data_IF_641881327126
#
_entry.id   IF_641881327126
#
_cell.length_a   1.000
_cell.length_b   1.000
_cell.length_c   1.000
_cell.angle_alpha   90.00
_cell.angle_beta   90.00
_cell.angle_gamma   90.00
#
_symmetry.space_group_name_H-M   'P 1'
#
loop_
_entity.id
_entity.type
_entity.pdbx_description
1 polymer ?
#
# COMPACT_ATOMS: atom_id res chain seq x y z
N UNK A 1 9.55 -56.24 79.40
CA UNK A 1 10.50 -55.97 78.63
C UNK A 1 9.46 -54.57 77.12
N UNK A 2 9.97 -54.02 77.11
CA UNK A 2 9.33 -52.32 76.56
C UNK A 2 9.54 -52.47 74.80
N UNK A 3 9.03 -51.10 74.26
CA UNK A 3 8.81 -50.60 73.02
C UNK A 3 8.63 -51.93 71.81
N UNK A 4 8.24 -51.34 70.80
CA UNK A 4 7.97 -49.76 70.27
C UNK A 4 6.95 -50.05 69.37
N UNK A 5 5.88 -48.88 69.30
CA UNK A 5 4.58 -48.77 68.32
C UNK A 5 5.84 -47.66 67.11
N UNK A 6 6.16 -48.27 65.84
CA UNK A 6 6.70 -47.82 64.64
C UNK A 6 5.51 -46.87 63.99
N UNK A 7 5.44 -45.48 64.50
CA UNK A 7 4.75 -44.60 63.43
C UNK A 7 5.53 -44.31 62.29
N UNK A 8 4.98 -44.45 61.24
CA UNK A 8 5.31 -44.30 59.78
C UNK A 8 5.36 -43.10 59.91
N UNK A 9 5.98 -42.11 59.25
CA UNK A 9 5.70 -40.48 59.02
C UNK A 9 5.42 -40.58 57.40
N UNK A 10 4.05 -40.12 57.39
CA UNK A 10 3.55 -40.40 55.93
C UNK A 10 4.16 -38.87 55.39
N UNK A 11 5.41 -38.86 54.75
CA UNK A 11 6.22 -37.92 53.83
C UNK A 11 5.34 -37.54 53.02
N UNK A 12 4.17 -36.44 53.24
CA UNK A 12 3.85 -34.85 52.50
C UNK A 12 4.75 -35.10 51.24
N UNK A 13 4.61 -35.39 49.82
CA UNK A 13 5.44 -35.35 48.72
C UNK A 13 4.40 -33.94 48.01
N UNK A 14 4.59 -32.96 48.64
CA UNK A 14 3.78 -31.63 48.22
C UNK A 14 4.65 -31.53 46.39
N UNK A 15 3.56 -32.28 45.41
CA UNK A 15 3.90 -32.62 44.38
C UNK A 15 3.77 -30.99 43.69
N UNK A 16 5.42 -30.11 43.74
CA UNK A 16 5.63 -29.02 42.81
C UNK A 16 4.83 -29.37 41.23
N UNK A 17 3.89 -29.25 40.86
CA UNK A 17 3.39 -29.15 39.90
C UNK A 17 4.03 -28.12 39.03
N UNK A 18 5.10 -28.48 38.68
CA UNK A 18 5.89 -27.57 37.26
C UNK A 18 4.92 -27.54 36.74
N UNK A 19 3.75 -26.35 36.48
CA UNK A 19 3.29 -26.23 35.29
C UNK A 19 4.17 -26.35 33.48
N UNK A 20 4.71 -27.26 33.33
CA UNK A 20 4.83 -27.08 31.90
C UNK A 20 4.29 -26.01 31.29
N UNK A 21 4.35 -24.96 31.20
CA UNK A 21 3.89 -24.07 30.31
C UNK A 21 4.11 -24.89 28.52
N UNK A 22 3.36 -25.52 27.91
CA UNK A 22 3.31 -25.68 26.39
C UNK A 22 3.14 -24.77 25.45
N UNK A 23 4.69 -24.29 25.34
CA UNK A 23 4.94 -22.67 24.45
C UNK A 23 3.69 -23.32 23.49
N UNK A 24 2.86 -21.69 23.39
CA UNK A 24 2.22 -22.09 22.01
C UNK A 24 2.35 -21.81 20.76
N UNK A 25 2.55 -22.71 20.23
CA UNK A 25 2.84 -22.03 18.73
C UNK A 25 2.02 -21.32 17.32
N UNK A 26 2.88 -19.78 17.76
CA UNK A 26 2.23 -18.61 17.67
C UNK A 26 2.37 -18.46 15.57
N UNK A 27 3.63 -18.96 15.52
CA UNK A 27 3.74 -18.94 13.99
C UNK A 27 3.09 -20.73 13.59
N UNK A 28 1.72 -20.60 13.05
CA UNK A 28 1.60 -21.45 11.95
C UNK A 28 2.30 -21.70 10.54
N UNK A 29 3.66 -22.58 11.00
CA UNK A 29 4.26 -22.89 9.59
C UNK A 29 3.47 -23.20 7.95
N UNK A 30 3.61 -21.73 7.64
CA UNK A 30 2.78 -22.75 6.16
C UNK A 30 4.31 -22.42 5.45
N UNK A 31 5.89 -23.25 6.00
CA UNK A 31 6.44 -23.02 4.99
C UNK A 31 6.44 -23.85 4.06
N UNK A 32 5.50 -25.45 3.69
CA UNK A 32 5.00 -25.71 3.12
C UNK A 32 3.65 -25.83 1.93
N UNK A 33 2.68 -24.93 2.38
CA UNK A 33 1.32 -24.70 1.75
C UNK A 33 0.58 -23.78 1.10
N UNK A 34 1.09 -22.50 1.39
CA UNK A 34 0.56 -21.65 0.65
C UNK A 34 1.22 -20.17 -0.40
N UNK A 35 1.69 -20.12 -1.13
CA UNK A 35 2.24 -19.22 -1.99
C UNK A 35 1.39 -18.05 -2.07
N UNK A 36 1.53 -17.25 -1.10
CA UNK A 36 0.42 -15.75 -1.48
C UNK A 36 0.96 -14.70 -1.68
N UNK A 37 -0.05 -14.28 -2.97
CA UNK A 37 0.09 -13.14 -3.54
C UNK A 37 -0.05 -11.69 -3.66
N UNK A 38 -0.01 -10.90 -2.93
CA UNK A 38 -0.69 -9.53 -3.03
C UNK A 38 -1.51 -9.16 -4.74
N UNK A 39 -2.18 -8.45 -5.35
CA UNK A 39 -2.64 -8.11 -6.28
C UNK A 39 -2.62 -6.56 -6.38
N UNK A 40 -2.62 -5.64 -6.25
CA UNK A 40 -2.53 -4.36 -6.40
C UNK A 40 -3.17 -3.38 -7.69
N UNK A 41 -4.19 -2.79 -7.78
CA UNK A 41 -4.67 -1.77 -9.15
C UNK A 41 -4.29 -0.20 -8.33
N UNK A 42 -3.40 0.13 -8.93
CA UNK A 42 -3.36 1.60 -8.52
C UNK A 42 -4.00 2.62 -9.80
N UNK A 43 -4.50 3.22 -9.21
CA UNK A 43 -5.78 3.81 -10.21
C UNK A 43 -5.24 5.69 -10.71
N UNK A 44 -5.57 5.76 -11.96
CA UNK A 44 -5.24 6.87 -12.60
C UNK A 44 -6.02 8.37 -11.81
N UNK A 45 -5.72 9.38 -12.47
CA UNK A 45 -6.53 10.44 -11.91
C UNK A 45 -7.98 10.46 -12.38
N UNK A 46 -8.90 11.08 -11.47
CA UNK A 46 -10.39 11.45 -11.94
C UNK A 46 -10.80 10.15 -11.56
N UNK A 47 -10.68 9.12 -11.10
CA UNK A 47 -10.73 8.00 -10.94
C UNK A 47 -11.38 8.07 -9.08
N UNK A 48 -12.62 7.43 -9.09
CA UNK A 48 -13.44 7.03 -7.45
C UNK A 48 -12.72 6.33 -6.84
N UNK A 49 -12.92 5.98 -5.44
CA UNK A 49 -12.80 4.37 -5.10
C UNK A 49 -13.56 3.80 -5.37
N UNK A 50 -14.71 4.01 -5.28
CA UNK A 50 -15.57 2.82 -5.90
C UNK A 50 -15.09 2.22 -7.44
N UNK A 51 -14.06 2.87 -8.38
CA UNK A 51 -13.98 2.45 -9.50
C UNK A 51 -12.86 1.94 -9.75
N UNK A 52 -11.56 2.10 -8.84
CA UNK A 52 -10.63 1.64 -8.36
C UNK A 52 -11.00 0.29 -7.89
N UNK A 53 -11.73 -0.02 -6.85
CA UNK A 53 -12.24 -0.83 -6.40
C UNK A 53 -13.20 -1.78 -7.37
N UNK A 54 -13.52 -1.62 -7.80
CA UNK A 54 -14.82 -2.29 -9.23
C UNK A 54 -13.15 -2.74 -10.23
N UNK A 55 -12.52 -2.15 -10.29
CA UNK A 55 -11.16 -2.37 -11.34
C UNK A 55 -10.26 -3.45 -10.96
N UNK A 56 -9.94 -3.69 -9.14
CA UNK A 56 -9.38 -4.95 -8.82
C UNK A 56 -10.35 -5.67 -9.20
N UNK A 57 -11.28 -5.43 -8.99
CA UNK A 57 -12.53 -6.98 -8.48
C UNK A 57 -12.40 -7.54 -10.19
N UNK A 58 -12.24 -6.62 -11.11
CA UNK A 58 -12.53 -6.68 -12.33
C UNK A 58 -11.16 -7.67 -12.79
N UNK A 59 -9.92 -7.51 -12.79
CA UNK A 59 -8.59 -8.08 -12.75
C UNK A 59 -8.43 -9.31 -12.07
N UNK A 60 -9.44 -9.57 -10.59
CA UNK A 60 -9.75 -10.66 -9.52
C UNK A 60 -10.70 -11.66 -10.74
N UNK A 61 -11.51 -11.13 -11.58
CA UNK A 61 -12.30 -11.92 -12.10
C UNK A 61 -11.77 -12.51 -13.41
N UNK A 62 -11.13 -11.42 -14.39
CA UNK A 62 -10.10 -12.24 -15.44
C UNK A 62 -8.92 -13.24 -14.81
N UNK A 63 -7.76 -12.91 -13.78
CA UNK A 63 -7.09 -13.39 -13.67
C UNK A 63 -6.67 -14.72 -12.41
N UNK A 64 -7.52 -14.27 -11.21
CA UNK A 64 -7.28 -15.34 -10.06
C UNK A 64 -6.94 -16.52 -10.59
N UNK A 65 -8.08 -17.15 -11.42
CA UNK A 65 -8.56 -18.59 -11.74
C UNK A 65 -7.27 -18.81 -12.19
N UNK A 66 -6.65 -18.55 -13.50
CA UNK A 66 -5.55 -18.21 -14.07
C UNK A 66 -4.49 -18.74 -13.41
N UNK A 67 -4.21 -17.73 -12.48
CA UNK A 67 -2.74 -17.15 -11.43
C UNK A 67 -2.88 -18.61 -10.75
N UNK A 68 -3.80 -18.91 -9.97
CA UNK A 68 -4.19 -19.75 -8.70
C UNK A 68 -3.07 -21.09 -9.57
N UNK A 69 -3.29 -21.53 -10.90
CA UNK A 69 -3.19 -22.66 -11.83
C UNK A 69 -1.38 -22.75 -12.02
N UNK A 70 -0.96 -21.55 -11.57
CA UNK A 70 0.27 -21.22 -12.18
C UNK A 70 1.21 -21.96 -11.00
N UNK A 71 1.32 -22.18 -9.90
CA UNK A 71 1.77 -22.52 -8.65
C UNK A 71 0.62 -23.17 -7.71
N UNK A 72 1.20 -24.76 -7.77
CA UNK A 72 0.41 -25.68 -6.52
C UNK A 72 0.91 -24.80 -5.38
N UNK A 73 -0.30 -25.01 -4.67
CA UNK A 73 -0.83 -24.41 -3.51
C UNK A 73 -0.84 -22.84 -3.37
N UNK A 74 -1.06 -21.98 -4.37
CA UNK A 74 -1.49 -20.43 -4.09
C UNK A 74 -2.44 -19.79 -4.14
N UNK A 75 -2.37 -18.89 -3.54
CA UNK A 75 -3.36 -18.00 -3.37
C UNK A 75 -3.01 -16.17 -3.73
N UNK A 76 -3.95 -15.85 -4.38
CA UNK A 76 -3.99 -14.30 -4.74
C UNK A 76 -5.52 -13.32 -4.06
N UNK A 77 -4.85 -11.80 -3.86
CA UNK A 77 -5.55 -11.40 -3.11
C UNK A 77 -5.67 -10.01 -3.96
N UNK A 78 -6.98 -9.49 -4.48
CA UNK A 78 -6.78 -8.54 -5.47
C UNK A 78 -7.30 -7.33 -4.78
N UNK A 79 -6.44 -6.51 -4.60
CA UNK A 79 -7.31 -4.65 -3.94
C UNK A 79 -6.69 -4.02 -4.96
N UNK A 80 -7.19 -2.72 -4.49
CA UNK A 80 -6.71 -1.47 -4.95
C UNK A 80 -5.97 -0.69 -3.63
N UNK A 81 -4.79 0.27 -4.56
CA UNK A 81 -4.14 0.83 -3.78
C UNK A 81 -4.23 2.31 -3.78
N UNK A 82 -5.41 2.78 -3.51
CA UNK A 82 -5.95 3.77 -4.12
C UNK A 82 -5.48 5.19 -4.31
N UNK A 83 -4.72 6.40 -5.78
CA UNK A 83 -4.07 7.37 -4.73
C UNK A 83 -5.84 8.30 -4.89
N UNK A 84 -5.54 9.48 -4.10
CA UNK A 84 -6.60 10.00 -3.93
C UNK A 84 -6.94 11.07 -5.18
N UNK A 85 -8.33 11.21 -5.39
CA UNK A 85 -8.92 11.99 -6.72
C UNK A 85 -9.44 13.23 -5.46
N UNK A 86 -9.30 14.58 -5.97
CA UNK A 86 -9.77 15.31 -5.45
C UNK A 86 -10.63 16.12 -6.45
N UNK A 87 -10.34 15.71 -7.72
CA UNK A 87 -10.93 16.73 -9.39
C UNK A 87 -9.52 16.75 -9.96
N UNK A 88 -10.20 17.14 -11.25
CA UNK A 88 -9.80 16.95 -12.33
C UNK A 88 -8.37 18.00 -12.32
N UNK A 89 -8.22 19.16 -11.45
CA UNK A 89 -7.23 20.70 -11.19
C UNK A 89 -6.02 20.04 -10.36
N UNK A 90 -7.01 19.60 -8.90
CA UNK A 90 -5.57 18.70 -8.32
C UNK A 90 -5.18 17.80 -8.64
N UNK A 91 -5.22 16.39 -9.46
CA UNK A 91 -5.20 15.43 -10.00
C UNK A 91 -4.29 15.64 -11.10
N UNK A 92 -4.10 17.06 -11.91
CA UNK A 92 -3.24 17.19 -12.91
C UNK A 92 -2.43 17.77 -12.20
N UNK A 93 -2.80 18.69 -11.73
CA UNK A 93 -1.29 19.73 -10.79
C UNK A 93 -0.70 18.96 -9.85
N UNK A 94 -0.97 17.48 -9.64
CA UNK A 94 -0.01 16.51 -8.95
C UNK A 94 0.64 15.95 -10.22
N UNK A 95 0.18 15.22 -11.03
CA UNK A 95 0.87 14.82 -12.24
C UNK A 95 1.64 15.86 -12.60
N UNK A 96 1.44 16.60 -12.89
CA UNK A 96 3.09 17.52 -13.29
C UNK A 96 3.76 17.94 -12.43
N UNK A 97 3.40 17.51 -11.16
CA UNK A 97 4.67 17.71 -10.04
C UNK A 97 5.32 17.10 -9.80
N UNK A 98 4.60 15.48 -9.90
CA UNK A 98 5.19 14.44 -10.06
C UNK A 98 6.26 14.07 -11.36
N UNK A 99 5.92 15.00 -12.40
CA UNK A 99 6.56 15.19 -13.27
C UNK A 99 7.98 15.54 -13.04
N UNK A 100 7.99 16.32 -12.35
CA UNK A 100 9.06 17.46 -12.22
C UNK A 100 9.92 16.88 -11.14
N UNK A 101 9.31 16.70 -10.36
CA UNK A 101 10.27 15.62 -9.29
C UNK A 101 11.36 14.50 -10.02
N UNK A 102 10.63 14.01 -11.09
CA UNK A 102 11.46 12.24 -11.86
C UNK A 102 12.17 13.44 -12.36
N UNK A 103 12.75 14.67 -12.65
CA UNK A 103 13.50 15.38 -13.70
C UNK A 103 13.88 15.99 -12.64
N UNK A 104 14.18 16.12 -11.16
CA UNK A 104 14.88 16.01 -10.29
C UNK A 104 15.19 17.81 -9.58
N UNK A 105 14.04 18.20 -10.55
CA UNK A 105 13.67 19.74 -9.59
C UNK A 105 12.69 19.69 -8.60
N UNK A 106 13.12 20.13 -7.49
CA UNK A 106 12.48 20.27 -5.95
C UNK A 106 11.25 21.32 -5.94
N UNK A 107 10.74 21.09 -5.81
CA UNK A 107 9.20 21.61 -4.41
C UNK A 107 9.13 22.93 -5.55
N UNK A 108 8.31 22.49 -6.56
CA UNK A 108 7.79 23.72 -7.10
C UNK A 108 6.30 24.24 -7.16
N UNK A 109 6.00 25.51 -6.70
CA UNK A 109 4.69 26.34 -6.09
C UNK A 109 3.66 26.21 -7.37
N UNK A 110 2.72 26.24 -6.99
CA UNK A 110 1.28 26.24 -8.56
C UNK A 110 1.45 27.34 -9.29
N UNK A 111 1.92 28.41 -8.71
CA UNK A 111 2.37 29.75 -9.70
C UNK A 111 3.96 29.12 -10.51
N UNK A 112 4.61 28.61 -9.93
CA UNK A 112 6.20 28.47 -10.55
C UNK A 112 5.72 26.91 -11.85
N UNK A 113 4.75 26.30 -11.06
CA UNK A 113 4.49 24.51 -12.54
C UNK A 113 3.15 25.79 -13.35
N UNK A 114 2.18 26.63 -13.10
CA UNK A 114 1.87 27.64 -14.16
C UNK A 114 3.02 28.60 -15.08
N UNK A 115 3.71 28.89 -14.69
CA UNK A 115 4.82 29.67 -15.74
C UNK A 115 5.76 28.08 -16.12
N UNK A 116 6.02 27.39 -15.48
CA UNK A 116 6.19 26.59 -16.56
C UNK A 116 5.82 25.54 -17.34
N UNK A 117 4.59 25.62 -17.60
CA UNK A 117 3.69 25.16 -18.12
C UNK A 117 3.51 26.18 -19.41
N UNK A 118 3.70 27.25 -19.23
CA UNK A 118 3.14 28.63 -20.13
C UNK A 118 4.77 28.69 -20.56
N UNK A 119 5.55 28.32 -19.95
CA UNK A 119 7.01 28.65 -20.83
C UNK A 119 7.74 27.99 -21.82
N UNK A 120 7.32 26.53 -21.21
CA UNK A 120 7.74 25.30 -22.09
C UNK A 120 7.17 25.07 -23.74
N UNK A 121 6.16 25.95 -23.22
CA UNK A 121 5.26 25.94 -25.40
C UNK A 121 4.77 26.79 -25.47
N UNK A 122 4.03 27.12 -26.62
CA UNK A 122 2.97 28.57 -26.44
C UNK A 122 1.75 27.77 -25.94
N UNK A 123 1.11 28.63 -26.28
CA UNK A 123 -0.76 28.66 -25.56
C UNK A 123 -1.39 27.10 -26.34
N UNK A 124 -0.65 27.00 -27.20
CA UNK A 124 -1.87 26.04 -27.91
C UNK A 124 -1.64 25.23 -27.57
N UNK A 125 -0.16 24.47 -27.44
CA UNK A 125 0.37 23.22 -26.57
C UNK A 125 -0.58 22.51 -25.30
N UNK A 126 -0.41 23.42 -24.70
CA UNK A 126 -1.22 24.18 -22.99
C UNK A 126 -2.63 23.23 -23.25
N UNK A 127 -2.94 24.30 -24.29
CA UNK A 127 -4.70 24.29 -24.22
C UNK A 127 -4.96 23.20 -24.84
N UNK A 128 -4.26 22.13 -25.93
CA UNK A 128 -4.44 20.67 -26.27
C UNK A 128 -4.43 19.83 -25.18
N UNK A 129 -3.18 19.64 -24.09
CA UNK A 129 -3.14 19.18 -23.48
C UNK A 129 -4.19 19.42 -21.72
N UNK A 130 -4.24 20.45 -21.46
CA UNK A 130 -5.53 20.88 -20.79
C UNK A 130 -6.89 20.67 -20.77
N UNK A 131 -7.28 20.55 -22.61
CA UNK A 131 -8.28 19.87 -22.77
C UNK A 131 -8.78 18.62 -23.20
N UNK A 132 -7.85 17.88 -23.18
CA UNK A 132 -7.82 16.51 -23.42
C UNK A 132 -8.28 15.85 -21.48
N UNK A 133 -7.55 16.51 -20.58
CA UNK A 133 -7.12 16.26 -19.06
C UNK A 133 -8.48 16.85 -18.70
N UNK A 134 -8.93 17.87 -18.90
CA UNK A 134 -10.40 18.11 -18.13
C UNK A 134 -11.27 18.19 -18.47
N UNK A 135 -11.52 17.71 -19.87
CA UNK A 135 -12.81 17.16 -20.49
C UNK A 135 -12.03 15.96 -21.29
N UNK A 136 -11.90 14.70 -20.80
CA UNK A 136 -11.62 13.03 -20.97
C UNK A 136 -12.52 12.91 -21.96
N UNK A 137 -14.18 13.33 -22.01
CA UNK A 137 -15.26 12.92 -22.52
C UNK A 137 -15.53 13.88 -23.57
N UNK A 138 -15.02 15.05 -23.77
CA UNK A 138 -15.86 16.10 -24.70
C UNK A 138 -14.16 17.03 -25.10
N UNK A 139 -13.79 17.81 -26.24
CA UNK A 139 -13.70 18.60 -26.86
C UNK A 139 -14.05 19.72 -26.40
N UNK A 140 -13.35 20.21 -25.15
CA UNK A 140 -13.31 21.79 -25.06
C UNK A 140 -12.23 22.53 -25.54
N UNK A 141 -13.10 23.65 -25.84
CA UNK A 141 -12.04 24.89 -26.30
C UNK A 141 -11.49 25.61 -25.01
N UNK A 142 -9.52 26.20 -24.78
CA UNK A 142 -9.48 26.98 -23.39
C UNK A 142 -9.08 28.32 -24.40
N UNK A 143 -9.93 28.91 -23.32
CA UNK A 143 -9.28 30.90 -23.85
C UNK A 143 -8.25 31.37 -23.21
N UNK A 144 -7.27 32.18 -23.51
CA UNK A 144 -6.22 32.64 -22.80
C UNK A 144 -7.09 33.11 -21.37
N UNK A 145 -7.98 34.03 -21.07
CA UNK A 145 -8.62 34.34 -19.94
C UNK A 145 -9.04 33.36 -19.12
N UNK A 146 -9.53 31.52 -19.25
CA UNK A 146 -9.64 31.01 -18.99
C UNK A 146 -8.33 30.06 -18.56
N UNK A 147 -7.42 30.38 -19.08
CA UNK A 147 -6.08 30.01 -18.62
C UNK A 147 -5.41 30.50 -17.27
N UNK A 148 -5.62 32.05 -17.51
CA UNK A 148 -5.72 32.73 -16.47
C UNK A 148 -6.18 32.51 -14.70
N UNK A 149 -7.61 32.32 -15.26
CA UNK A 149 -8.32 32.06 -14.20
C UNK A 149 -7.94 30.88 -13.51
N UNK A 150 -7.75 29.63 -14.59
CA UNK A 150 -7.10 28.47 -13.86
C UNK A 150 -5.37 28.42 -13.38
N UNK A 151 -4.61 29.33 -13.55
CA UNK A 151 -3.84 29.82 -13.08
C UNK A 151 -3.79 30.16 -11.34
N UNK A 152 -4.52 30.71 -11.35
CA UNK A 152 -4.84 31.15 -9.77
C UNK A 152 -5.49 30.52 -9.00
N UNK A 153 -6.47 29.37 -9.57
CA UNK A 153 -6.67 27.50 -9.00
C UNK A 153 -5.71 26.90 -9.01
N UNK A 154 -4.84 26.71 -9.59
CA UNK A 154 -3.82 25.88 -9.12
C UNK A 154 -2.80 26.19 -8.06
N UNK A 155 -2.91 27.12 -8.02
CA UNK A 155 -1.98 27.62 -6.36
C UNK A 155 -2.70 26.12 -5.07
N UNK A 156 -3.91 26.49 -5.08
CA UNK A 156 -4.44 25.70 -3.93
C UNK A 156 -4.33 24.40 -4.35
N UNK A 157 -4.71 24.11 -5.34
CA UNK A 157 -4.94 22.52 -6.24
C UNK A 157 -3.19 22.19 -5.81
N UNK A 158 -2.18 23.28 -5.89
CA UNK A 158 -0.45 22.55 -6.11
C UNK A 158 -0.54 21.99 -4.03
N UNK A 159 -1.05 22.32 -3.09
CA UNK A 159 -0.99 22.53 -1.96
C UNK A 159 -1.80 21.15 -1.68
N UNK A 160 -2.82 21.18 -2.30
CA UNK A 160 -3.96 19.54 -2.09
C UNK A 160 -2.56 18.34 -2.69
N UNK A 161 -2.52 18.75 -3.87
CA UNK A 161 -1.53 17.62 -4.33
C UNK A 161 -0.46 17.00 -3.99
N UNK A 162 0.46 17.99 -3.01
CA UNK A 162 1.76 17.80 -2.18
C UNK A 162 0.93 16.64 -1.35
N UNK A 163 0.18 17.25 -0.43
CA UNK A 163 -0.23 17.19 0.72
C UNK A 163 -0.86 15.64 0.75
N UNK A 164 -1.85 15.04 -0.49
CA UNK A 164 -2.10 13.95 -0.84
C UNK A 164 -0.88 12.90 -1.59
N UNK A 165 0.00 13.46 -1.97
CA UNK A 165 1.21 12.75 -2.77
C UNK A 165 2.08 12.10 -1.61
N UNK A 166 2.31 13.31 -0.58
CA UNK A 166 3.33 12.54 0.46
C UNK A 166 2.17 11.31 1.42
N UNK A 167 1.11 11.67 1.76
CA UNK A 167 0.25 10.68 2.28
C UNK A 167 0.14 9.03 1.44
N UNK A 168 -0.62 9.31 -0.01
CA UNK A 168 -0.72 8.01 -0.26
C UNK A 168 0.82 7.56 -0.86
N UNK A 169 1.76 8.02 -1.12
CA UNK A 169 2.89 7.47 -1.44
C UNK A 169 3.16 6.46 0.22
N UNK A 170 3.08 6.88 0.97
CA UNK A 170 3.38 6.39 2.26
C UNK A 170 2.68 5.18 2.81
N UNK A 171 1.01 5.95 1.95
CA UNK A 171 0.56 4.40 2.27
C UNK A 171 0.42 2.83 1.87
N UNK A 172 1.18 3.62 0.18
CA UNK A 172 1.45 2.69 -0.87
C UNK A 172 2.73 1.67 -0.35
N UNK A 173 3.90 2.31 -0.13
CA UNK A 173 4.70 1.93 0.60
C UNK A 173 4.21 0.95 2.11
N UNK A 174 4.06 1.51 3.07
CA UNK A 174 3.38 0.70 4.18
C UNK A 174 2.43 -0.86 3.67
N UNK A 175 1.73 -0.65 2.57
CA UNK A 175 0.98 -1.78 2.33
C UNK A 175 1.91 -3.09 1.72
N UNK A 176 2.23 -2.42 0.76
CA UNK A 176 3.79 -3.39 0.09
C UNK A 176 4.54 -4.21 0.96
N UNK A 177 5.28 -3.31 1.88
CA UNK A 177 5.93 -3.68 2.83
C UNK A 177 5.39 -4.66 4.05
N UNK A 178 4.09 -4.43 4.30
CA UNK A 178 2.80 -5.09 5.15
C UNK A 178 3.11 -6.56 4.40
N UNK A 179 2.64 -6.10 3.21
CA UNK A 179 2.51 -7.69 2.51
C UNK A 179 3.86 -8.60 2.07
N UNK A 180 5.12 -8.14 1.68
CA UNK A 180 5.81 -8.60 1.75
C UNK A 180 6.93 -9.30 2.94
N UNK A 181 6.51 -8.68 3.62
CA UNK A 181 6.92 -8.54 5.25
C UNK A 181 5.98 -10.37 5.56
N UNK A 182 4.81 -9.90 5.59
CA UNK A 182 3.46 -11.45 6.01
C UNK A 182 3.46 -12.32 4.95
N UNK A 183 5.00 -12.74 3.92
CA UNK A 183 5.34 -12.95 2.95
C UNK A 183 5.04 -13.44 1.94
N UNK A 184 3.77 -12.53 1.74
CA UNK A 184 3.25 -12.16 0.34
C UNK A 184 4.61 -11.82 -0.64
N UNK A 185 4.37 -12.33 -2.06
CA UNK A 185 4.92 -11.49 -2.88
C UNK A 185 3.99 -10.48 -3.47
N UNK A 186 3.96 -8.82 -4.19
CA UNK A 186 3.47 -7.90 -4.10
C UNK A 186 3.14 -7.65 -6.01
N UNK A 187 2.65 -7.69 -6.12
CA UNK A 187 2.38 -7.63 -7.90
C UNK A 187 0.92 -5.93 -8.04
N UNK A 188 2.12 -5.24 -8.67
CA UNK A 188 1.19 -4.00 -9.22
C UNK A 188 0.73 -3.58 -10.58
N UNK A 189 -0.12 -3.40 -10.92
CA UNK A 189 -1.24 -2.42 -12.21
C UNK A 189 -1.28 -1.26 -12.01
N UNK A 190 -0.55 -0.54 -11.90
CA UNK A 190 -0.74 1.03 -12.00
C UNK A 190 -1.24 1.52 -13.50
N UNK A 191 -2.13 2.17 -13.60
CA UNK A 191 -2.82 2.79 -14.79
C UNK A 191 -2.73 4.43 -14.66
N UNK A 192 -1.78 4.80 -16.05
CA UNK A 192 -1.93 6.69 -15.98
C UNK A 192 -1.24 6.88 -14.68
N UNK A 193 -1.15 8.25 -14.32
CA UNK A 193 -0.80 8.89 -13.51
C UNK A 193 -0.52 7.59 -12.13
N UNK A 194 -1.16 6.05 -11.71
CA UNK A 194 -0.70 6.00 -10.89
C UNK A 194 0.26 5.00 -11.10
N UNK A 195 1.04 5.35 -12.35
CA UNK A 195 2.70 4.80 -12.57
C UNK A 195 3.51 5.49 -11.89
N UNK A 196 3.27 6.76 -11.67
CA UNK A 196 3.99 7.76 -11.31
C UNK A 196 4.57 7.54 -9.08
N UNK A 197 3.43 7.10 -8.84
CA UNK A 197 3.08 6.42 -7.23
C UNK A 197 3.90 5.23 -7.14
N UNK A 198 3.36 4.30 -8.42
CA UNK A 198 4.23 3.03 -7.76
C UNK A 198 6.05 3.22 -7.93
N UNK A 199 5.78 3.60 -9.31
CA UNK A 199 7.50 4.05 -9.24
C UNK A 199 7.92 4.57 -7.95
N UNK A 200 7.57 5.50 -7.57
CA UNK A 200 8.27 5.90 -6.20
C UNK A 200 8.16 5.52 -4.86
N UNK A 201 6.90 4.57 -4.27
CA UNK A 201 6.61 3.40 -3.78
C UNK A 201 7.35 2.28 -3.74
N UNK A 202 7.77 1.74 -4.90
CA UNK A 202 8.23 0.28 -5.14
C UNK A 202 9.62 0.85 -5.02
N UNK A 203 10.49 1.79 -5.49
CA UNK A 203 11.78 2.34 -5.22
C UNK A 203 12.09 2.61 -4.02
N UNK A 204 11.26 3.07 -3.01
CA UNK A 204 10.89 3.17 -1.35
C UNK A 204 11.11 1.82 -1.28
N UNK A 205 9.89 0.83 -1.37
CA UNK A 205 10.12 -0.52 -0.68
C UNK A 205 11.41 -1.43 -0.64
N UNK A 206 11.81 -1.37 -2.14
CA UNK A 206 13.20 -1.85 -2.50
C UNK A 206 14.25 -1.42 -1.81
N UNK A 207 14.47 -0.10 -2.01
CA UNK A 207 15.57 0.54 -0.71
C UNK A 207 16.00 0.09 1.08
N UNK A 208 13.96 0.24 1.51
CA UNK A 208 13.95 -0.03 2.88
C UNK A 208 14.10 -1.90 3.10
N UNK A 209 13.65 -2.90 2.13
CA UNK A 209 13.60 -3.84 2.30
C UNK A 209 14.38 -5.12 1.10
N UNK A 210 15.87 -4.50 0.92
CA UNK A 210 16.89 -5.19 -0.14
C UNK A 210 16.92 -6.69 0.09
N UNK A 211 16.30 -7.45 1.40
CA UNK A 211 16.07 -9.06 0.94
C UNK A 211 14.97 -9.49 0.00
N UNK A 212 13.78 -8.45 -0.01
CA UNK A 212 12.66 -8.47 -0.43
C UNK A 212 12.09 -7.99 -1.87
N UNK A 213 13.30 -7.10 -2.43
CA UNK A 213 13.60 -6.58 -3.42
C UNK A 213 13.20 -6.85 -4.83
N UNK A 214 13.53 -8.34 -5.14
CA UNK A 214 12.72 -9.44 -6.05
C UNK A 214 11.33 -9.52 -5.73
N UNK A 215 10.81 -10.08 -5.00
CA UNK A 215 9.64 -10.05 -4.58
C UNK A 215 8.27 -9.18 -4.90
N UNK A 216 8.34 -8.18 -5.55
CA UNK A 216 7.66 -6.87 -5.54
C UNK A 216 8.16 -6.40 -7.37
N UNK A 217 7.25 -6.42 -7.96
CA UNK A 217 7.52 -6.22 -9.26
C UNK A 217 6.10 -5.63 -10.04
N UNK A 218 5.65 -5.04 -11.16
CA UNK A 218 4.73 -4.30 -11.82
C UNK A 218 4.72 -4.51 -13.28
N UNK A 219 3.04 -4.10 -13.60
CA UNK A 219 3.44 -4.02 -15.15
C UNK A 219 2.34 -2.49 -14.93
N UNK A 220 3.15 -1.60 -15.92
CA UNK A 220 2.65 -0.47 -16.34
C UNK A 220 1.70 -0.27 -17.25
N UNK A 221 0.49 0.53 -17.13
CA UNK A 221 -0.71 0.63 -18.39
C UNK A 221 -0.98 2.47 -18.09
N UNK A 222 -0.90 2.60 -19.93
CA UNK A 222 -0.86 4.24 -19.81
C UNK A 222 0.12 5.04 -19.68
N UNK A 223 1.25 4.32 -19.26
CA UNK A 223 2.57 5.11 -18.11
C UNK A 223 2.95 6.56 -18.58
N UNK A 224 2.96 7.77 -17.48
CA UNK A 224 3.25 8.91 -18.16
C UNK A 224 4.59 8.98 -17.58
N UNK A 225 5.32 8.04 -17.08
CA UNK A 225 6.70 8.36 -16.47
C UNK A 225 7.79 8.18 -17.53
N UNK A 226 8.96 8.96 -16.76
CA UNK A 226 9.63 9.28 -18.04
C UNK A 226 10.47 7.50 -17.88
N UNK A 227 10.61 6.82 -16.68
CA UNK A 227 11.44 5.52 -16.48
C UNK A 227 10.56 4.71 -15.70
N UNK A 228 11.05 3.57 -15.33
CA UNK A 228 10.32 2.64 -14.74
C UNK A 228 11.60 1.92 -13.94
N UNK A 229 10.93 1.47 -12.56
CA UNK A 229 12.23 0.92 -11.42
C UNK A 229 12.35 -0.26 -12.60
N UNK A 230 13.67 -0.81 -12.22
CA UNK A 230 14.04 -1.54 -12.55
C UNK A 230 14.23 -2.05 -14.15
N UNK A 231 13.65 -1.26 -15.00
CA UNK A 231 13.00 -1.92 -16.20
C UNK A 231 11.74 -2.50 -16.42
N UNK A 232 11.29 -2.13 -15.14
CA UNK A 232 9.58 -3.23 -15.45
C UNK A 232 8.82 -3.04 -16.34
N UNK A 233 8.50 -3.14 -17.30
CA UNK A 233 7.56 -3.91 -18.40
C UNK A 233 5.89 -2.59 -18.26
N UNK A 234 5.79 -1.97 -19.41
CA UNK A 234 4.36 -1.24 -19.77
C UNK A 234 3.88 -1.39 -20.96
N UNK A 235 2.00 -1.10 -21.00
CA UNK A 235 2.24 -0.70 -22.44
C UNK A 235 1.20 0.40 -22.18
N UNK A 236 1.67 1.21 -23.18
CA UNK A 236 0.72 2.48 -23.99
C UNK A 236 0.67 2.51 -24.90
N UNK A 237 -0.79 3.07 -25.23
CA UNK A 237 -1.09 3.27 -26.59
C UNK A 237 -0.74 4.13 -27.47
N UNK A 238 -0.57 4.26 -28.80
CA UNK A 238 -0.06 5.51 -29.98
C UNK A 238 -0.86 6.28 -30.04
N UNK A 239 -2.63 5.83 -29.88
CA UNK A 239 -3.51 7.05 -30.13
C UNK A 239 -3.95 7.49 -29.00
N UNK A 240 -3.72 7.16 -27.39
CA UNK A 240 -3.87 7.64 -26.48
C UNK A 240 -3.51 8.96 -26.40
N UNK A 241 -4.80 9.74 -26.22
CA UNK A 241 -4.95 11.38 -26.53
C UNK A 241 -4.20 11.82 -24.87
N UNK A 242 -4.68 11.35 -23.82
CA UNK A 242 -3.92 11.76 -22.60
C UNK A 242 -2.48 12.08 -22.74
N UNK A 243 -1.94 11.31 -22.59
CA UNK A 243 -0.55 10.92 -22.32
C UNK A 243 0.05 11.26 -23.71
N UNK A 244 -0.73 11.23 -25.06
CA UNK A 244 0.45 11.66 -25.99
C UNK A 244 0.41 13.73 -26.15
N UNK A 245 -1.07 13.82 -24.94
CA UNK A 245 -0.70 15.89 -24.79
C UNK A 245 -0.05 15.97 -23.65
N UNK A 246 0.31 14.59 -22.84
CA UNK A 246 1.46 15.36 -21.72
C UNK A 246 2.90 15.10 -22.67
N UNK A 247 3.03 14.36 -23.83
CA UNK A 247 4.07 14.19 -24.14
C UNK A 247 4.99 15.69 -24.92
N UNK A 248 3.85 16.25 -25.23
CA UNK A 248 4.40 17.63 -25.81
C UNK A 248 5.00 18.21 -24.82
N UNK A 249 4.64 18.75 -23.30
CA UNK A 249 5.01 19.65 -22.45
C UNK A 249 6.18 18.73 -21.41
N UNK A 250 6.05 17.30 -21.40
CA UNK A 250 6.92 16.50 -20.36
C UNK A 250 7.46 15.52 -20.98
N UNK A 251 8.75 14.95 -20.53
CA UNK A 251 9.56 13.76 -20.65
C UNK A 251 8.36 12.76 -20.57
N UNK A 252 8.32 11.26 -20.82
CA UNK A 252 7.34 10.41 -20.49
C UNK A 252 7.81 9.40 -21.84
N UNK A 253 7.88 8.56 -20.81
CA UNK A 253 7.51 6.89 -22.10
C UNK A 253 7.56 6.69 -23.48
N UNK A 254 8.11 6.22 -24.38
CA UNK A 254 7.53 5.86 -25.61
C UNK A 254 6.19 5.58 -25.53
N UNK A 255 4.88 5.36 -26.41
CA UNK A 255 3.69 4.03 -26.66
C UNK A 255 4.25 3.67 -27.38
N UNK A 256 3.98 2.29 -27.40
CA UNK A 256 4.51 0.90 -27.32
C UNK A 256 3.54 0.18 -28.03
N UNK A 257 2.25 0.34 -28.41
CA UNK A 257 1.20 -0.61 -28.62
C UNK A 257 0.50 0.46 -30.31
N UNK A 258 -0.14 -0.14 -31.49
CA UNK A 258 -1.15 0.13 -32.12
C UNK A 258 -2.27 -0.76 -31.33
N UNK A 259 -3.14 0.53 -31.12
CA UNK A 259 -4.24 0.21 -30.31
C UNK A 259 -5.65 0.74 -30.49
N UNK A 260 -5.34 0.23 -31.95
CA UNK A 260 -6.57 1.11 -33.16
C UNK A 260 -7.04 0.02 -33.86
N UNK A 261 -8.34 -0.69 -33.33
CA UNK A 261 -8.98 -2.36 -33.36
C UNK A 261 -9.30 -2.16 -35.07
N UNK A 262 -8.72 -0.70 -35.54
CA UNK A 262 -9.22 -0.64 -37.32
C UNK A 262 -10.70 -0.64 -38.29
N UNK A 263 -11.84 -0.68 -37.27
CA UNK A 263 -12.87 -1.61 -38.00
C UNK A 263 -13.81 -0.44 -37.74
N UNK A 264 -14.65 -0.36 -38.70
CA UNK A 264 -15.29 0.59 -39.37
C UNK A 264 -16.52 1.43 -38.02
N UNK A 265 -16.73 2.47 -38.19
CA UNK A 265 -17.20 3.41 -37.12
C UNK A 265 -18.37 3.16 -36.30
N UNK A 266 -18.61 3.39 -35.14
CA UNK A 266 -19.27 2.54 -34.20
C UNK A 266 -20.80 2.32 -34.23
N UNK A 267 -21.64 2.90 -35.28
CA UNK A 267 -22.73 2.60 -35.71
C UNK A 267 -22.34 1.42 -36.55
N UNK A 268 -21.91 0.59 -37.15
CA UNK A 268 -21.03 -0.30 -37.68
C UNK A 268 -20.84 -1.78 -37.38
N UNK A 269 -20.53 -1.83 -35.83
CA UNK A 269 -19.77 -2.56 -35.13
C UNK A 269 -18.67 -2.27 -34.56
N UNK A 270 -18.00 -0.38 -34.89
CA UNK A 270 -16.78 -0.11 -34.74
C UNK A 270 -15.61 0.27 -33.32
N UNK A 271 -14.96 1.09 -33.35
CA UNK A 271 -14.41 1.64 -32.10
C UNK A 271 -15.56 2.05 -30.98
N UNK A 272 -15.32 1.83 -29.92
CA UNK A 272 -16.46 1.79 -29.18
C UNK A 272 -15.40 2.87 -27.98
N UNK A 273 -14.16 2.83 -28.04
CA UNK A 273 -13.27 3.71 -26.90
C UNK A 273 -13.81 5.29 -26.91
N UNK A 274 -13.49 5.09 -25.58
CA UNK A 274 -13.51 6.82 -25.19
C UNK A 274 -12.78 7.60 -25.83
N UNK A 275 -13.39 9.20 -25.88
CA UNK A 275 -12.48 10.27 -27.04
C UNK A 275 -11.62 10.64 -26.57
N UNK A 276 -11.13 9.95 -25.60
CA UNK A 276 -9.35 9.92 -24.61
C UNK A 276 -8.77 8.65 -25.48
N UNK A 277 -9.40 7.45 -25.57
CA UNK A 277 -8.46 6.52 -25.86
C UNK A 277 -7.35 6.17 -24.24
N UNK A 278 -7.83 6.33 -23.37
CA UNK A 278 -7.08 6.30 -21.98
C UNK A 278 -7.78 5.93 -20.87
N UNK A 279 -9.04 5.79 -20.88
CA UNK A 279 -9.75 4.56 -19.77
C UNK A 279 -9.13 3.32 -19.36
N UNK A 280 -8.99 2.81 -18.49
CA UNK A 280 -8.63 1.47 -18.12
C UNK A 280 -9.17 0.37 -18.83
N UNK A 281 -10.22 0.66 -18.22
CA UNK A 281 -11.42 -0.88 -18.64
C UNK A 281 -11.73 -0.59 -20.29
N UNK A 282 -12.45 0.57 -20.96
CA UNK A 282 -12.85 0.69 -22.07
C UNK A 282 -11.37 0.37 -23.25
N UNK A 283 -10.49 1.10 -22.88
CA UNK A 283 -9.39 1.88 -24.20
C UNK A 283 -8.25 0.58 -24.34
N UNK A 284 -7.59 -0.16 -22.60
CA UNK A 284 -6.59 -1.01 -22.62
C UNK A 284 -6.97 -2.33 -22.09
N UNK A 285 -8.15 -2.35 -21.49
CA UNK A 285 -8.76 -3.75 -20.91
C UNK A 285 -9.84 -4.50 -21.55
N UNK A 286 -10.18 -4.22 -22.62
CA UNK A 286 -11.41 -4.26 -23.55
C UNK A 286 -10.43 -5.91 -24.17
N UNK A 287 -11.39 -6.99 -24.25
CA UNK A 287 -10.79 -8.02 -24.72
C UNK A 287 -10.55 -7.91 -26.62
N UNK A 288 -11.33 -7.08 -26.98
CA UNK A 288 -10.99 -7.13 -28.28
C UNK A 288 -9.78 -5.84 -29.11
N UNK A 289 -9.38 -5.42 -28.20
CA UNK A 289 -8.01 -4.44 -28.10
C UNK A 289 -6.20 -5.42 -28.23
N UNK A 290 -5.65 -4.71 -28.99
CA UNK A 290 -4.38 -5.45 -28.92
C UNK A 290 -3.47 -5.33 -27.48
N UNK A 291 -4.00 -4.15 -26.56
CA UNK A 291 -3.31 -4.16 -25.15
C UNK A 291 -3.70 -5.30 -24.33
N UNK A 292 -4.94 -5.67 -24.54
CA UNK A 292 -5.44 -6.47 -23.83
C UNK A 292 -4.85 -7.83 -23.61
N UNK A 293 -4.41 -8.15 -24.72
CA UNK A 293 -3.12 -9.28 -25.09
C UNK A 293 -1.60 -9.19 -24.68
N UNK A 294 -1.02 -7.85 -24.41
CA UNK A 294 0.03 -7.38 -23.61
C UNK A 294 -0.52 -7.51 -22.28
N UNK A 295 -1.48 -7.13 -21.62
CA UNK A 295 -1.81 -7.08 -20.57
C UNK A 295 -1.83 -8.46 -19.74
N UNK A 296 -2.22 -9.21 -20.36
CA UNK A 296 -2.51 -10.70 -19.90
C UNK A 296 -1.53 -11.60 -20.13
N UNK A 297 -0.33 -11.10 -21.20
CA UNK A 297 0.65 -11.75 -21.16
C UNK A 297 1.60 -11.77 -20.20
N UNK A 298 1.83 -10.13 -19.85
CA UNK A 298 2.91 -9.37 -18.91
C UNK A 298 2.51 -9.31 -17.76
N UNK A 299 1.12 -10.17 -17.02
CA UNK A 299 0.43 -10.18 -15.62
C UNK A 299 0.10 -11.57 -15.91
N UNK A 300 0.93 -12.38 -16.16
CA UNK A 300 0.54 -13.53 -16.35
C UNK A 300 2.38 -14.55 -16.20
N UNK A 301 3.31 -13.06 -16.71
CA UNK A 301 4.96 -13.32 -16.15
C UNK A 301 4.93 -13.59 -15.28
N UNK A 302 4.49 -12.02 -14.56
CA UNK A 302 4.48 -11.41 -13.15
C UNK A 302 4.06 -12.52 -12.44
N UNK A 303 2.71 -13.26 -12.21
CA UNK A 303 2.39 -14.00 -11.65
C UNK A 303 3.08 -15.52 -11.42
N UNK A 304 4.06 -15.69 -12.36
CA UNK A 304 4.59 -17.06 -12.80
C UNK A 304 6.23 -16.67 -12.25
N UNK A 305 6.43 -15.41 -12.71
CA UNK A 305 8.24 -15.51 -12.13
C UNK A 305 8.90 -14.62 -11.60
N UNK A 306 8.06 -13.80 -10.80
CA UNK A 306 7.83 -12.93 -9.69
C UNK A 306 8.28 -13.55 -8.23
N UNK A 307 9.72 -13.76 -7.61
CA UNK A 307 9.71 -14.71 -6.74
C UNK A 307 8.83 -14.55 -5.22
N UNK A 308 8.34 -15.35 -4.64
CA UNK A 308 7.63 -15.81 -3.56
C UNK A 308 9.11 -14.96 -2.51
N UNK A 309 8.83 -14.37 -1.40
CA UNK A 309 9.73 -14.08 -0.28
C UNK A 309 9.90 -15.12 0.68
N UNK A 310 10.64 -15.04 0.89
CA UNK A 310 10.92 -16.54 1.74
C UNK A 310 10.27 -16.19 3.26
N UNK A 311 9.19 -16.75 3.48
CA UNK A 311 8.06 -16.52 4.58
C UNK A 311 9.34 -16.57 5.93
N UNK A 312 9.49 -15.54 6.35
CA UNK A 312 10.25 -15.89 7.90
C UNK A 312 8.95 -16.60 9.03
N UNK A 313 9.30 -17.83 9.15
CA UNK A 313 8.18 -18.15 10.24
C UNK A 313 8.85 -17.02 11.13
N UNK A 314 7.99 -15.96 11.50
CA UNK A 314 8.50 -14.68 11.76
C UNK A 314 8.49 -13.40 11.35
N UNK A 315 6.94 -12.81 11.21
CA UNK A 315 6.98 -11.49 11.69
C UNK A 315 6.97 -11.65 13.11
N UNK A 316 6.87 -12.82 13.79
CA UNK A 316 6.14 -13.18 15.02
C UNK A 316 4.89 -13.59 14.86
N UNK A 317 4.75 -14.18 15.80
CA UNK A 317 2.82 -14.59 16.33
C UNK A 317 1.97 -13.24 16.33
N UNK A 318 2.69 -11.67 16.56
CA UNK A 318 1.95 -10.53 16.36
C UNK A 318 3.11 -9.67 16.03
N UNK A 319 2.73 -8.74 15.38
CA UNK A 319 3.27 -7.90 14.52
C UNK A 319 2.44 -6.43 14.56
N UNK A 320 2.22 -5.55 15.35
CA UNK A 320 2.01 -4.21 15.37
C UNK A 320 2.83 -3.64 14.33
N UNK A 321 2.66 -2.27 13.43
CA UNK A 321 3.61 -1.63 12.71
C UNK A 321 2.56 -0.08 12.63
N UNK A 322 2.89 1.16 13.30
CA UNK A 322 2.56 2.21 13.00
C UNK A 322 3.20 3.20 12.24
N UNK A 323 2.16 3.64 11.35
CA UNK A 323 2.97 4.79 10.46
C UNK A 323 2.13 6.30 10.65
N UNK A 324 2.65 7.47 10.28
CA UNK A 324 1.83 8.44 10.58
C UNK A 324 2.25 9.91 9.30
N UNK A 325 1.38 11.38 9.39
CA UNK A 325 1.48 12.13 8.68
C UNK A 325 3.15 12.89 9.01
N UNK A 326 2.90 14.11 8.98
CA UNK A 326 4.00 15.04 9.00
C UNK A 326 4.83 15.70 10.46
N UNK A 327 3.47 15.13 11.39
CA UNK A 327 3.68 15.52 13.12
C UNK A 327 5.18 14.85 13.21
N UNK A 328 5.80 15.22 14.10
CA UNK A 328 7.05 15.16 14.50
C UNK A 328 7.00 13.72 16.14
N UNK A 329 5.65 13.00 16.43
CA UNK A 329 6.14 11.82 17.05
C UNK A 329 4.76 11.23 17.70
N UNK A 330 4.40 9.96 17.29
CA UNK A 330 3.46 9.21 17.71
C UNK A 330 4.02 7.98 18.20
N UNK A 331 3.93 7.83 19.29
CA UNK A 331 4.34 6.47 20.28
C UNK A 331 3.22 5.32 19.70
N UNK A 332 4.01 3.46 19.67
CA UNK A 332 2.80 2.53 19.62
C UNK A 332 3.30 2.14 20.95
N UNK A 333 2.47 1.77 21.31
CA UNK A 333 2.12 1.34 22.80
C UNK A 333 1.64 -0.20 22.81
N UNK A 334 2.05 -1.15 23.15
CA UNK A 334 1.63 -2.84 23.56
C UNK A 334 1.19 -2.98 25.37
N UNK A 335 -0.22 -3.32 25.60
CA UNK A 335 0.17 -4.15 26.95
C UNK A 335 -0.64 -5.43 26.27
N UNK A 336 0.19 -6.06 27.00
CA UNK A 336 0.79 -7.71 26.67
C UNK A 336 -0.69 -8.38 27.56
N UNK A 337 -0.74 -9.87 27.82
CA UNK A 337 -1.44 -10.37 28.72
C UNK A 337 -1.59 -10.73 29.95
N UNK A 338 0.12 -10.30 30.21
CA UNK A 338 0.38 -10.61 31.75
C UNK A 338 0.32 -9.49 32.52
N UNK A 339 0.23 -7.94 31.43
CA UNK A 339 0.19 -6.58 32.30
C UNK A 339 1.12 -5.87 31.85
N UNK A 340 2.59 -6.15 31.45
CA UNK A 340 3.62 -5.56 30.84
C UNK A 340 2.73 -4.51 29.63
N UNK A 341 3.55 -3.63 29.72
CA UNK A 341 3.45 -2.27 28.93
C UNK A 341 4.50 -2.11 28.08
N UNK A 342 4.58 -2.21 26.48
CA UNK A 342 5.51 -1.83 25.77
C UNK A 342 6.14 -0.34 24.96
N UNK A 343 6.53 0.40 24.72
CA UNK A 343 6.59 1.46 24.56
C UNK A 343 8.21 2.29 24.64
N UNK A 344 8.07 3.36 24.23
CA UNK A 344 9.53 4.16 24.23
C UNK A 344 9.99 4.50 25.32
N UNK A 345 10.07 4.04 26.49
CA UNK A 345 10.44 3.91 27.44
C UNK A 345 11.12 2.71 28.18
N UNK A 346 10.16 1.66 27.52
CA UNK A 346 10.08 0.13 27.61
C UNK A 346 9.92 -0.88 26.46
N UNK A 347 11.29 -1.01 26.05
CA UNK A 347 11.19 -1.52 24.64
C UNK A 347 11.01 -3.35 24.71
N UNK A 348 10.87 -4.21 25.92
CA UNK A 348 10.88 -5.24 26.04
C UNK A 348 9.66 -5.77 27.02
N UNK A 349 8.83 -6.40 26.42
CA UNK A 349 7.81 -6.75 27.73
C UNK A 349 8.27 -8.39 27.96
N UNK A 350 7.46 -9.08 28.26
CA UNK A 350 7.76 -10.76 28.16
C UNK A 350 7.57 -11.35 27.29
N UNK A 351 6.55 -11.32 26.29
CA UNK A 351 6.15 -11.94 24.96
C UNK A 351 6.71 -11.16 23.71
N UNK A 352 6.51 -9.51 23.93
CA UNK A 352 7.03 -9.16 22.92
C UNK A 352 8.09 -8.07 22.68
N UNK A 353 8.62 -7.42 21.60
CA UNK A 353 9.67 -6.46 21.71
C UNK A 353 9.33 -4.95 20.93
N UNK A 354 9.32 -3.76 21.40
CA UNK A 354 9.23 -2.62 20.18
C UNK A 354 10.90 -2.32 19.01
N UNK A 355 10.50 -2.32 18.08
CA UNK A 355 11.81 -2.37 17.11
C UNK A 355 12.73 -0.85 17.34
N UNK A 356 11.73 -0.05 17.12
CA UNK A 356 12.64 1.52 16.95
C UNK A 356 11.28 2.31 17.73
N UNK A 357 12.11 3.30 18.10
CA UNK A 357 10.84 4.58 18.72
C UNK A 357 11.55 6.07 17.77
N UNK A 358 10.69 5.91 16.66
CA UNK A 358 10.76 7.31 15.51
C UNK A 358 10.45 8.74 15.88
N UNK A 359 11.40 9.50 17.03
CA UNK A 359 11.41 10.49 17.23
C UNK A 359 10.88 11.79 16.42
N UNK A 360 11.45 11.29 14.83
CA UNK A 360 11.75 12.25 14.03
C UNK A 360 11.06 12.16 12.29
N UNK A 361 11.15 10.99 12.59
CA UNK A 361 10.17 10.22 10.56
C UNK A 361 8.69 10.45 10.50
N UNK A 362 8.29 9.63 9.52
CA UNK A 362 6.85 8.93 9.31
C UNK A 362 6.66 7.57 10.23
N UNK A 363 7.36 6.76 10.82
CA UNK A 363 7.73 5.71 10.99
C UNK A 363 8.48 4.74 9.55
N UNK A 364 7.60 3.48 10.29
CA UNK A 364 7.27 2.57 11.11
C UNK A 364 8.07 2.39 12.48
N UNK A 365 6.99 2.00 13.47
CA UNK A 365 6.89 1.70 14.49
C UNK A 365 6.51 0.45 14.90
N UNK A 366 7.57 -0.87 15.15
CA UNK A 366 6.80 -2.05 15.46
C UNK A 366 6.95 -2.72 16.42
N UNK A 367 5.64 -2.85 16.58
CA UNK A 367 5.76 -4.11 17.91
C UNK A 367 5.81 -5.44 17.40
N UNK A 368 6.88 -6.60 18.60
CA UNK A 368 6.74 -7.67 17.54
C UNK A 368 7.02 -8.52 18.78
N UNK A 369 5.62 -9.76 18.20
CA UNK A 369 5.71 -10.88 19.67
C UNK A 369 6.36 -12.18 18.73
N UNK A 370 7.78 -12.97 18.89
CA UNK A 370 8.24 -14.07 18.35
C UNK A 370 7.20 -15.34 18.21
N UNK A 371 7.39 -15.71 17.56
CA UNK A 371 6.22 -16.79 17.16
C UNK A 371 6.31 -18.23 18.69
N UNK A 372 7.56 -18.22 19.22
CA UNK A 372 7.89 -19.18 20.54
C UNK A 372 7.26 -18.32 21.85
N UNK A 373 7.17 -17.33 21.83
CA UNK A 373 7.03 -16.82 23.27
C UNK A 373 5.35 -16.50 23.11
N UNK A 374 4.47 -16.39 22.21
CA UNK A 374 3.11 -15.85 22.38
C UNK A 374 2.23 -16.55 23.15
N UNK A 375 1.38 -16.00 23.81
CA UNK A 375 1.02 -16.38 25.14
C UNK A 375 -0.55 -16.10 25.06
N UNK A 376 -1.43 -17.16 25.30
CA UNK A 376 -2.86 -16.58 25.49
C UNK A 376 -3.64 -15.74 26.71
N UNK A 377 -4.49 -14.79 25.83
CA UNK A 377 -4.66 -13.42 26.50
C UNK A 377 -4.97 -12.93 25.55
N UNK A 378 -5.18 -11.34 26.05
CA UNK A 378 -5.48 -10.08 25.06
C UNK A 378 -4.31 -9.07 24.97
N UNK A 379 -4.03 -9.00 23.66
CA UNK A 379 -2.54 -8.06 23.73
C UNK A 379 -3.62 -6.83 23.23
N UNK A 380 -3.58 -5.68 23.84
CA UNK A 380 -4.36 -4.29 23.29
C UNK A 380 -2.69 -3.36 22.78
N UNK A 381 -3.29 -2.59 21.72
CA UNK A 381 -2.22 -2.00 20.77
C UNK A 381 -2.91 -0.60 20.30
N UNK A 382 -2.08 -0.15 20.82
CA UNK A 382 -2.48 1.68 20.95
C UNK A 382 -1.72 2.38 20.22
N UNK A 383 -1.73 3.81 20.52
CA UNK A 383 -0.88 4.80 20.17
C UNK A 383 -1.29 6.28 21.37
N UNK A 384 -0.22 6.72 21.10
CA UNK A 384 -0.19 7.86 22.02
C UNK A 384 0.56 9.37 21.25
N UNK A 385 -0.24 10.55 21.14
CA UNK A 385 0.37 11.40 20.32
C UNK A 385 1.01 12.27 21.63
N UNK A 386 2.14 11.50 20.93
CA UNK A 386 3.69 12.01 22.46
C UNK A 386 3.81 13.64 22.02
N UNK A 387 4.55 14.24 20.91
CA UNK A 387 4.57 15.02 20.21
C UNK A 387 3.95 15.97 18.93
N UNK A 388 3.20 17.34 18.86
CA UNK A 388 3.61 17.77 17.56
C UNK A 388 2.43 19.22 17.89
N UNK A 389 2.86 19.61 16.91
CA UNK A 389 1.64 20.95 17.06
C UNK A 389 0.30 21.37 15.74
N UNK A 390 0.13 20.39 15.53
CA UNK A 390 -1.12 20.15 14.80
C UNK A 390 -2.01 18.54 14.64
N UNK A 391 -3.38 18.51 14.33
CA UNK A 391 -3.95 16.84 14.70
C UNK A 391 -3.50 16.23 13.45
N UNK A 392 -3.04 14.66 13.90
CA UNK A 392 -2.05 13.70 12.92
C UNK A 392 -3.11 12.93 12.76
N UNK A 393 -3.04 12.17 11.80
CA UNK A 393 -3.63 10.57 11.84
C UNK A 393 -2.86 9.39 12.01
N UNK A 394 -2.68 8.86 12.96
CA UNK A 394 -1.98 7.34 13.21
C UNK A 394 -2.73 6.67 12.55
N UNK A 395 -2.23 5.75 11.44
CA UNK A 395 -2.62 4.40 11.08
C UNK A 395 -2.04 3.21 11.40
N UNK A 396 -2.45 2.18 12.02
CA UNK A 396 -1.98 0.83 12.44
C UNK A 396 -2.19 -0.29 11.72
N UNK A 397 -1.50 -1.31 11.46
CA UNK A 397 -1.75 -1.94 10.62
C UNK A 397 -0.97 -3.79 11.43
N UNK A 398 -2.24 -4.84 11.56
CA UNK A 398 -1.71 -5.98 12.21
C UNK A 398 -1.37 -6.75 11.19
N UNK A 399 -0.42 -7.92 11.75
CA UNK A 399 0.20 -9.12 10.97
C UNK A 399 0.17 -10.13 12.36
N UNK A 400 -0.53 -11.15 12.00
CA UNK A 400 -0.22 -12.26 12.64
C UNK A 400 0.37 -13.60 12.47
N UNK A 401 1.09 -14.31 12.73
CA UNK A 401 1.74 -15.78 13.14
C UNK A 401 0.88 -16.71 11.94
N UNK A 402 -0.35 -16.43 11.73
CA UNK A 402 -1.24 -17.44 10.59
C UNK A 402 -1.03 -16.87 9.24
N UNK A 403 -0.43 -15.72 8.96
CA UNK A 403 -0.47 -14.91 7.36
C UNK A 403 -1.46 -14.51 7.24
N UNK A 404 -2.31 -14.14 8.05
CA UNK A 404 -3.16 -12.55 7.96
C UNK A 404 -2.88 -11.30 8.25
N UNK A 405 -2.93 -10.47 7.46
CA UNK A 405 -2.61 -9.14 7.65
C UNK A 405 -4.30 -8.68 7.83
N UNK A 406 -4.39 -7.91 8.94
CA UNK A 406 -5.71 -6.89 9.29
C UNK A 406 -5.47 -5.35 8.77
N UNK A 407 -6.89 -5.42 8.03
CA UNK A 407 -7.00 -4.21 7.42
C UNK A 407 -6.84 -2.83 8.55
N UNK A 408 -5.86 -1.99 7.95
CA UNK A 408 -5.36 -0.89 8.90
C UNK A 408 -6.14 0.00 9.34
N UNK A 409 -6.30 0.36 10.82
CA UNK A 409 -7.48 0.88 11.28
C UNK A 409 -6.36 2.94 11.25
N UNK A 410 -7.18 3.81 10.75
CA UNK A 410 -6.73 5.16 11.05
C UNK A 410 -7.55 6.06 12.07
N UNK A 411 -6.98 6.50 13.07
CA UNK A 411 -7.11 7.47 14.01
C UNK A 411 -6.59 8.90 14.43
N UNK A 412 -7.44 9.49 14.36
CA UNK A 412 -7.41 11.07 14.28
C UNK A 412 -6.89 11.84 15.31
N UNK A 413 -5.50 11.81 16.20
CA UNK A 413 -5.49 12.30 17.26
C UNK A 413 -5.36 14.03 16.85
N UNK A 414 -6.15 14.69 17.70
CA UNK A 414 -6.48 16.06 17.32
C UNK A 414 -5.35 16.65 18.44
N UNK A 415 -4.71 16.35 19.18
CA UNK A 415 -4.02 17.40 20.19
C UNK A 415 -2.59 16.23 20.84
N UNK A 416 -1.50 16.72 20.75
CA UNK A 416 -0.56 16.27 21.32
C UNK A 416 -0.62 16.20 23.10
N UNK A 417 -0.86 14.71 23.68
CA UNK A 417 -0.90 14.43 25.32
C UNK A 417 0.51 14.57 25.60
N UNK A 418 1.49 14.05 24.97
CA UNK A 418 2.90 13.99 25.66
C UNK A 418 3.04 12.43 26.65
N UNK A 419 3.76 12.58 27.80
CA UNK A 419 3.68 11.47 28.93
C UNK A 419 2.33 11.61 29.51
N UNK A 420 1.12 12.12 29.25
CA UNK A 420 0.21 11.74 30.30
C UNK A 420 -0.90 11.28 29.13
N UNK A 421 -0.81 10.62 28.10
CA UNK A 421 -0.70 9.59 27.38
C UNK A 421 -0.37 8.27 27.44
N UNK A 422 1.29 8.39 27.96
CA UNK A 422 1.61 7.12 27.88
C UNK A 422 0.67 5.67 28.68
N UNK A 423 0.28 6.11 29.69
CA UNK A 423 -0.97 5.02 31.02
C UNK A 423 -1.78 4.95 30.56
N UNK A 424 -2.50 5.65 29.20
CA UNK A 424 -3.65 5.12 28.64
C UNK A 424 -3.67 5.54 27.12
N UNK A 425 -2.76 5.00 26.69
CA UNK A 425 -2.57 5.69 25.09
C UNK A 425 -4.14 4.99 24.18
N UNK A 426 -4.32 5.78 23.21
CA UNK A 426 -5.96 5.23 22.08
C UNK A 426 -5.47 4.08 21.53
N UNK A 427 -6.58 3.00 22.23
CA UNK A 427 -6.49 1.60 21.62
C UNK A 427 -7.23 1.38 20.71
N UNK A 428 -6.05 0.83 19.46
CA UNK A 428 -6.78 0.74 18.06
C UNK A 428 -7.07 -0.62 17.97
N UNK A 429 -6.53 -1.89 18.27
CA UNK A 429 -6.87 -3.31 18.52
C UNK A 429 -6.68 -3.85 19.70
N UNK A 430 -7.65 -4.77 19.47
CA UNK A 430 -7.44 -5.95 21.13
C UNK A 430 -7.21 -7.14 20.16
N UNK A 431 -6.40 -7.96 20.43
CA UNK A 431 -5.43 -9.21 19.20
C UNK A 431 -6.03 -10.18 20.72
N UNK A 432 -7.10 -11.23 20.77
CA UNK A 432 -7.44 -12.28 21.39
C UNK A 432 -7.06 -13.75 20.84
N UNK A 433 -5.35 -13.65 21.80
CA UNK A 433 -5.11 -15.27 21.30
C UNK A 433 -5.74 -16.65 22.14
N UNK A 434 -5.90 -17.61 21.71
CA UNK A 434 -6.06 -18.81 22.21
C UNK A 434 -5.66 -19.86 21.82
N UNK A 435 -5.52 -21.12 22.62
CA UNK A 435 -5.46 -22.45 21.74
C UNK A 435 -6.27 -22.77 21.39
N UNK A 436 -5.83 -23.61 20.47
CA UNK A 436 -6.71 -24.70 19.05
C UNK A 436 -6.76 -25.97 19.93
N UNK A 437 -6.30 -26.20 20.78
CA UNK A 437 -6.47 -27.29 21.36
C UNK A 437 -5.52 -28.08 20.87
N UNK A 438 -4.68 -28.20 20.26
CA UNK A 438 -3.74 -28.83 19.67
C UNK A 438 -2.02 -28.38 20.01
N UNK A 439 -2.22 -26.99 20.61
CA UNK A 439 -1.04 -26.28 20.89
C UNK A 439 -0.55 -25.07 19.91
N UNK A 440 -1.83 -24.67 19.06
CA UNK A 440 -1.51 -23.60 17.69
C UNK A 440 -2.34 -22.43 18.45
N UNK A 441 -1.40 -21.35 17.82
CA UNK A 441 -1.92 -20.04 18.22
C UNK A 441 -3.88 -19.73 17.64
N UNK A 442 -4.70 -19.36 17.90
CA UNK A 442 -5.82 -18.34 17.22
C UNK A 442 -5.86 -17.20 17.83
N UNK A 443 -6.05 -16.34 16.43
CA UNK A 443 -6.18 -15.03 17.01
C UNK A 443 -7.99 -14.68 16.57
N UNK A 444 -8.42 -13.75 17.03
CA UNK A 444 -9.73 -12.66 17.04
C UNK A 444 -8.93 -11.62 17.17
N UNK A 445 -9.23 -10.36 16.24
CA UNK A 445 -8.47 -8.98 16.37
C UNK A 445 -10.41 -8.42 16.40
N UNK A 446 -10.60 -7.22 17.12
CA UNK A 446 -11.48 -6.51 17.50
C UNK A 446 -11.20 -5.36 17.16
#
# INVERSE_FOLDING_TARGET
MNKTTLLIPALLCTGMSMYSHANLNGCIDTTDSEKKTAVYFANGILTKKFDASFMAKTMKNAYKSQFESLHENSSYVFSDAYNYSQGALTDITQVLQQKMDEEGVDGITGYQIYDLISSKLNNDAIRATLAVYLTPNTLALFTDSLLEELGESMIQASIDAIADRITVNSEHVGLYEADLLAGKRVIIVPHSQGNLFTNSAVASVKTRQPERADSIDYFGIANPSAFTVDGAQYVTADDDRVIDSLRLIENVLPSNIDNDPSILPGFLGGDFRSISNHLIIEDYFDARLASRGVIDTNLTRLAQDTPFPTQIAGTGAIRASLSWGDQSDIDLHAFEPNGSHVYYQDFTGQDGTLDVDDINGQGPENYVVACENVNTGTYQIGVNYYSGSAPETARVAIFLGDGRTVTPRELLLNKAEGPNGDDSPAVVFEITVSNDGNGNAVYSVQ
#
